data_IF_553173307340
#
_entry.id   IF_553173307340
#
_cell.length_a   1.000
_cell.length_b   1.000
_cell.length_c   1.000
_cell.angle_alpha   90.00
_cell.angle_beta   90.00
_cell.angle_gamma   90.00
#
_symmetry.space_group_name_H-M   'P 1'
#
loop_
_entity.id
_entity.type
_entity.pdbx_description
1 polymer ?
#
# COMPACT_ATOMS: atom_id res chain seq x y z
N UNK A 1 -14.56 -4.47 5.18
CA UNK A 1 -12.99 -4.58 5.63
C UNK A 1 -12.83 -5.79 6.31
N UNK A 2 -11.60 -6.85 6.15
CA UNK A 2 -11.41 -7.44 6.70
C UNK A 2 -10.20 -6.71 7.92
N UNK A 3 -10.76 -6.37 9.02
CA UNK A 3 -9.97 -5.61 10.36
C UNK A 3 -8.97 -7.37 10.76
N UNK A 4 -7.43 -7.23 10.47
CA UNK A 4 -6.62 -7.79 10.85
C UNK A 4 -6.89 -8.87 12.56
N UNK A 5 -7.64 -9.59 13.31
CA UNK A 5 -7.83 -9.66 14.37
C UNK A 5 -6.95 -10.36 15.22
N UNK A 6 -5.90 -11.05 14.10
CA UNK A 6 -4.94 -11.77 14.45
C UNK A 6 -3.47 -11.47 14.16
N UNK A 7 -2.33 -11.50 14.65
CA UNK A 7 -1.15 -11.27 14.06
C UNK A 7 -0.42 -12.02 13.60
N UNK A 8 -0.44 -12.52 12.49
CA UNK A 8 0.34 -13.95 12.00
C UNK A 8 1.91 -14.06 12.44
N UNK A 9 2.42 -12.61 11.98
CA UNK A 9 3.50 -13.00 12.69
C UNK A 9 4.19 -13.73 14.29
N UNK A 10 3.26 -12.85 15.12
CA UNK A 10 3.07 -13.99 16.13
C UNK A 10 2.59 -14.98 16.52
N UNK A 11 1.63 -15.13 15.49
CA UNK A 11 1.52 -16.86 15.80
C UNK A 11 2.52 -17.43 15.16
N UNK A 12 3.39 -17.13 14.11
CA UNK A 12 4.75 -18.30 13.16
C UNK A 12 5.69 -17.82 14.19
N UNK A 13 5.88 -16.63 14.65
CA UNK A 13 7.23 -17.20 15.89
C UNK A 13 7.14 -18.06 16.82
N UNK A 14 6.08 -18.47 17.25
CA UNK A 14 5.10 -19.41 18.47
C UNK A 14 5.52 -20.83 18.02
N UNK A 15 4.95 -20.79 16.48
CA UNK A 15 5.36 -22.04 15.85
C UNK A 15 6.61 -22.56 15.27
N UNK A 16 7.17 -21.56 14.60
CA UNK A 16 8.01 -21.74 13.58
C UNK A 16 9.18 -20.29 13.69
N UNK A 17 9.55 -19.61 14.70
CA UNK A 17 10.45 -19.17 14.69
C UNK A 17 11.01 -18.60 13.45
N UNK A 18 12.20 -20.05 12.83
CA UNK A 18 13.14 -19.46 12.20
C UNK A 18 12.20 -19.62 10.67
N UNK A 19 11.13 -19.71 10.67
CA UNK A 19 10.50 -19.16 9.41
C UNK A 19 10.08 -17.90 9.52
N UNK A 20 9.70 -17.76 10.34
CA UNK A 20 8.98 -16.20 10.70
C UNK A 20 10.01 -15.30 10.69
N UNK A 21 11.52 -15.25 10.88
CA UNK A 21 13.00 -14.56 11.03
C UNK A 21 13.54 -14.72 9.20
N UNK A 22 12.98 -15.70 8.20
CA UNK A 22 13.13 -15.33 7.06
C UNK A 22 12.48 -15.04 6.22
N UNK A 23 11.24 -14.71 6.64
CA UNK A 23 10.64 -14.03 5.87
C UNK A 23 10.20 -12.56 6.15
N UNK A 24 10.64 -12.27 7.70
CA UNK A 24 10.83 -10.59 7.89
C UNK A 24 12.47 -10.74 7.08
N UNK A 25 12.63 -11.51 7.09
CA UNK A 25 14.76 -10.78 6.50
C UNK A 25 14.49 -10.83 5.40
N UNK A 26 14.17 -11.46 4.12
CA UNK A 26 13.25 -11.15 2.92
C UNK A 26 12.24 -10.13 2.86
N UNK A 27 11.50 -9.54 3.52
CA UNK A 27 10.65 -8.50 3.21
C UNK A 27 11.63 -7.71 3.73
N UNK A 28 12.24 -7.23 4.64
CA UNK A 28 13.49 -6.34 5.01
C UNK A 28 14.38 -5.79 4.32
N UNK A 29 14.99 -6.95 3.40
CA UNK A 29 15.79 -6.84 2.41
C UNK A 29 15.53 -6.31 0.87
N UNK A 30 14.27 -6.58 0.62
CA UNK A 30 13.42 -6.18 -0.82
C UNK A 30 13.50 -4.46 -0.89
N UNK A 31 12.92 -3.85 0.54
CA UNK A 31 12.47 -3.27 1.00
C UNK A 31 13.67 -2.33 1.57
N UNK A 32 14.78 -2.30 2.16
CA UNK A 32 15.64 -1.55 2.51
C UNK A 32 16.68 -1.61 1.45
N UNK A 33 17.26 -2.27 0.32
CA UNK A 33 17.86 -2.19 -0.68
C UNK A 33 17.99 -1.26 -1.51
N UNK A 34 19.09 -0.83 -1.45
CA UNK A 34 19.11 0.69 -1.98
C UNK A 34 19.60 0.04 -3.99
N UNK A 35 18.22 0.53 -5.17
CA UNK A 35 18.52 0.37 -5.77
C UNK A 35 17.60 1.34 -7.00
N UNK A 36 17.53 0.86 -8.43
CA UNK A 36 16.56 1.47 -9.72
C UNK A 36 15.72 1.78 -9.06
N UNK A 37 15.29 0.93 -8.25
CA UNK A 37 13.86 1.21 -7.61
C UNK A 37 13.68 1.89 -6.64
N UNK A 38 13.92 3.36 -6.34
CA UNK A 38 13.96 3.70 -4.78
C UNK A 38 12.28 3.35 -3.80
N UNK A 39 12.78 3.88 -2.50
CA UNK A 39 11.76 3.28 -1.58
C UNK A 39 10.50 3.66 -1.76
N UNK A 40 10.15 4.84 -2.64
CA UNK A 40 9.07 5.22 -2.40
C UNK A 40 7.85 4.77 -3.89
N UNK A 41 8.52 3.99 -4.63
CA UNK A 41 8.08 3.16 -5.89
C UNK A 41 7.73 1.73 -5.02
N UNK A 42 8.51 1.54 -4.36
CA UNK A 42 8.82 -0.12 -4.02
C UNK A 42 7.20 -0.17 -3.36
N UNK A 43 7.15 0.78 -1.80
CA UNK A 43 5.81 1.14 -1.38
C UNK A 43 4.54 1.32 -2.22
N UNK A 44 4.31 2.27 -3.01
CA UNK A 44 3.89 1.84 -4.29
C UNK A 44 2.97 1.36 -5.52
N UNK A 45 4.64 0.00 -5.45
CA UNK A 45 4.14 -1.13 -6.69
C UNK A 45 3.07 -2.06 -5.50
N UNK A 46 3.71 -2.06 -3.71
CA UNK A 46 3.17 -2.95 -3.01
C UNK A 46 1.94 -2.76 -2.62
N UNK A 47 1.34 -1.28 -2.55
CA UNK A 47 0.23 -0.97 -2.19
C UNK A 47 -0.95 -1.28 -3.38
N UNK A 48 -0.60 -0.77 -4.72
CA UNK A 48 -1.30 -1.53 -6.06
C UNK A 48 -1.17 -2.67 -6.18
N UNK A 49 -0.42 -3.27 -5.28
CA UNK A 49 -0.78 -4.89 -5.34
C UNK A 49 -1.46 -5.65 -3.98
N UNK A 50 -1.38 -4.69 -2.97
CA UNK A 50 -2.25 -5.50 -1.57
C UNK A 50 -3.86 -5.16 -2.49
N UNK A 51 -4.26 -3.51 -2.77
CA UNK A 51 -5.16 -3.13 -3.47
C UNK A 51 -5.75 -3.93 -4.52
N UNK A 52 -4.97 -4.42 -5.39
CA UNK A 52 -5.39 -5.44 -6.61
C UNK A 52 -6.30 -6.86 -6.24
N UNK A 53 -5.46 -7.61 -4.90
CA UNK A 53 -5.65 -8.44 -3.71
C UNK A 53 -7.03 -8.26 -2.96
N UNK A 54 -7.18 -7.16 -2.97
CA UNK A 54 -8.47 -6.33 -1.66
C UNK A 54 -7.93 -6.65 -0.19
N UNK A 55 -6.86 -6.66 0.19
CA UNK A 55 -5.75 -6.43 0.94
C UNK A 55 -5.66 -4.91 1.53
N UNK A 56 -6.75 -4.11 2.24
CA UNK A 56 -6.65 -2.97 2.90
C UNK A 56 -6.26 -3.04 3.46
N UNK A 57 -5.92 -3.39 4.89
CA UNK A 57 -4.92 -3.31 5.88
C UNK A 57 -3.25 -3.44 5.17
N UNK A 58 -2.90 -4.28 4.40
CA UNK A 58 -1.50 -3.65 3.46
C UNK A 58 -1.94 -2.32 2.39
N UNK A 59 -2.77 -1.60 1.88
CA UNK A 59 -3.38 -1.05 0.95
C UNK A 59 -3.01 0.10 1.80
N UNK A 60 -3.02 0.29 3.01
CA UNK A 60 -3.11 1.41 3.45
C UNK A 60 -2.03 1.87 4.13
N UNK A 61 -1.12 0.18 5.20
CA UNK A 61 0.15 0.45 5.58
C UNK A 61 1.15 0.87 4.30
N UNK A 62 1.09 0.69 2.92
CA UNK A 62 2.09 1.00 2.05
C UNK A 62 1.69 1.89 1.52
N UNK A 63 1.04 2.60 1.12
CA UNK A 63 0.31 3.93 1.20
C UNK A 63 1.22 4.97 2.26
N UNK A 64 0.40 4.82 3.58
CA UNK A 64 1.34 5.41 4.47
C UNK A 64 2.99 5.25 4.38
N UNK A 65 3.57 4.27 4.29
CA UNK A 65 4.92 4.65 3.98
C UNK A 65 5.91 5.09 2.59
N UNK A 66 4.72 4.82 1.25
CA UNK A 66 5.10 5.42 0.50
C UNK A 66 4.87 7.04 0.48
N UNK A 67 3.97 7.66 1.15
CA UNK A 67 3.98 9.27 1.90
C UNK A 67 4.87 9.49 2.64
N UNK A 68 5.71 8.69 3.76
CA UNK A 68 6.66 8.70 4.40
C UNK A 68 7.80 8.99 3.64
N UNK A 69 8.13 8.34 2.23
CA UNK A 69 8.81 8.88 1.39
C UNK A 69 8.73 9.68 0.51
N UNK A 70 7.92 10.37 0.46
CA UNK A 70 7.40 11.31 -0.31
C UNK A 70 6.62 11.15 -1.66
N UNK A 71 5.97 9.81 -1.71
CA UNK A 71 4.82 9.67 -2.85
C UNK A 71 3.66 10.96 -2.40
N UNK A 72 3.17 11.20 -3.52
CA UNK A 72 2.07 12.40 -3.00
C UNK A 72 0.48 11.72 -3.29
N UNK A 73 -0.55 12.67 -2.80
CA UNK A 73 -1.67 11.68 -3.20
C UNK A 73 -2.19 11.34 -4.41
N UNK A 74 -1.56 11.94 -5.00
CA UNK A 74 -2.38 11.78 -6.72
C UNK A 74 -1.38 10.76 -7.33
N UNK A 75 -0.22 10.55 -6.63
CA UNK A 75 0.74 9.23 -7.06
C UNK A 75 0.03 8.19 -6.74
N UNK A 76 -0.52 8.12 -5.47
CA UNK A 76 -1.66 7.00 -4.81
C UNK A 76 -2.35 6.47 -5.61
N UNK A 77 -3.19 7.70 -5.97
CA UNK A 77 -4.61 7.77 -6.90
C UNK A 77 -4.38 7.02 -8.23
N UNK A 78 -3.20 7.37 -8.76
CA UNK A 78 -2.83 7.09 -10.34
C UNK A 78 -2.13 5.25 -10.04
N UNK A 79 -2.00 5.36 -8.91
CA UNK A 79 -1.03 3.46 -8.83
C UNK A 79 -2.50 2.70 -8.46
N UNK A 80 -3.63 2.97 -7.89
CA UNK A 80 -4.87 2.56 -7.53
C UNK A 80 -5.74 2.35 -9.09
N UNK A 81 -5.51 3.33 -9.79
CA UNK A 81 -5.99 3.54 -11.03
C UNK A 81 -5.60 2.57 -12.02
N UNK A 82 -3.98 2.28 -11.96
CA UNK A 82 -3.56 1.28 -12.58
C UNK A 82 -3.54 0.11 -12.66
N UNK A 83 -3.74 -0.26 -10.70
CA UNK A 83 -4.55 -1.61 -10.31
C UNK A 83 -5.85 -2.05 -10.74
N UNK A 84 -6.45 -1.19 -11.16
CA UNK A 84 -7.51 -1.48 -11.44
C UNK A 84 -8.26 -1.97 -13.03
N UNK A 85 -7.16 -1.93 -13.87
CA UNK A 85 -6.82 -2.07 -15.78
C UNK A 85 -6.18 -3.84 -15.16
N UNK A 86 -5.94 -4.48 -14.34
CA UNK A 86 -5.79 -5.68 -14.19
C UNK A 86 -7.02 -6.27 -13.39
N UNK A 87 -7.01 -5.98 -12.67
CA UNK A 87 -8.13 -6.29 -10.67
C UNK A 87 -9.05 -6.10 -10.53
N UNK A 88 -9.74 -4.94 -11.98
CA UNK A 88 -11.33 -4.56 -11.56
C UNK A 88 -11.52 -3.56 -10.76
N UNK A 89 -12.25 -2.84 -11.18
CA UNK A 89 -13.12 -0.94 -10.55
C UNK A 89 -12.74 -1.59 -8.97
N UNK A 90 -13.41 -2.46 -8.46
CA UNK A 90 -12.56 -2.79 -7.04
C UNK A 90 -11.23 -2.47 -6.43
N UNK A 91 -10.99 -2.66 -7.21
CA UNK A 91 -9.24 -2.45 -6.64
C UNK A 91 -8.89 -1.30 -6.24
N UNK A 92 -9.73 -0.01 -6.94
CA UNK A 92 -9.22 1.14 -7.09
C UNK A 92 -10.82 1.99 -6.14
N UNK A 93 -11.44 1.29 -5.98
CA UNK A 93 -12.68 1.74 -4.77
C UNK A 93 -12.30 1.47 -3.58
N UNK A 94 -12.02 0.02 -3.21
CA UNK A 94 -11.42 -0.42 -2.06
C UNK A 94 -10.07 -0.14 -1.61
N UNK A 95 -9.36 0.36 -2.54
CA UNK A 95 -8.22 1.07 -2.35
C UNK A 95 -8.09 2.67 -1.65
N UNK A 96 -9.15 3.43 -2.58
CA UNK A 96 -9.36 4.50 -1.34
C UNK A 96 -9.74 4.76 -0.45
N UNK A 97 -11.09 3.89 -0.45
CA UNK A 97 -11.57 3.64 0.66
C UNK A 97 -10.24 3.15 2.00
N UNK A 98 -9.39 2.11 1.87
CA UNK A 98 -8.07 2.16 2.61
C UNK A 98 -7.06 3.19 2.63
N UNK A 99 -7.07 4.06 1.78
CA UNK A 99 -6.22 5.12 2.30
C UNK A 99 -7.63 6.29 2.62
N UNK A 100 -8.49 6.47 3.07
CA UNK A 100 -9.18 7.38 3.14
C UNK A 100 -9.28 8.53 3.90
N UNK A 101 -8.45 8.15 5.37
CA UNK A 101 -7.88 9.12 6.46
C UNK A 101 -6.82 9.92 5.57
N UNK A 102 -5.86 9.48 5.28
CA UNK A 102 -4.50 9.67 4.61
C UNK A 102 -4.26 10.48 3.25
N UNK A 103 -5.01 10.61 2.42
CA UNK A 103 -5.39 11.29 1.26
C UNK A 103 -5.76 12.75 1.68
N UNK A 104 -4.90 14.16 1.67
CA UNK A 104 -5.64 15.03 2.00
C UNK A 104 -5.57 15.95 -0.15
N UNK A 105 -6.87 15.49 -0.35
CA UNK A 105 -7.24 16.27 -1.70
C UNK A 105 -7.17 17.99 -0.71
N UNK A 106 -5.87 18.14 -1.81
CA UNK A 106 -6.10 19.69 -1.81
C UNK A 106 -7.65 19.96 -2.45
N UNK A 107 -8.50 20.90 -1.77
CA UNK A 107 -9.51 21.66 -1.81
C UNK A 107 -9.45 22.07 -3.14
N UNK A 108 -10.17 21.29 -4.06
CA UNK A 108 -10.67 21.81 -5.66
C UNK A 108 -10.59 23.13 -5.55
N UNK A 109 -9.75 23.47 -6.52
CA UNK A 109 -9.84 24.93 -6.59
C UNK A 109 -10.94 25.22 -7.72
N UNK A 110 -12.16 26.18 -6.92
CA UNK A 110 -13.26 26.21 -7.92
C UNK A 110 -12.37 26.28 -9.50
N UNK A 111 -13.29 26.08 -10.02
CA UNK A 111 -12.59 25.67 -11.61
C UNK A 111 -13.75 26.98 -11.58
N UNK A 112 -13.62 28.30 -12.04
CA UNK A 112 -14.32 29.77 -12.71
C UNK A 112 -14.29 28.67 -14.21
N UNK A 113 -15.71 27.92 -14.58
CA UNK A 113 -16.21 28.08 -15.74
C UNK A 113 -15.84 29.38 -16.49
N UNK A 114 -15.10 29.26 -17.40
CA UNK A 114 -15.18 30.24 -18.40
C UNK A 114 -16.09 30.00 -19.74
#
# INVERSE_FOLDING_TARGET
>A
MYERKHDWHEIIKSVDPTLEQHVTAFAGHVLALDSEIPRKYKELILMACSAAIRYGSGTRERGCEAMHHGASDKELVEALALASLTSGVTAFVEGIEALGDQITVGAAEDGTLG
#
